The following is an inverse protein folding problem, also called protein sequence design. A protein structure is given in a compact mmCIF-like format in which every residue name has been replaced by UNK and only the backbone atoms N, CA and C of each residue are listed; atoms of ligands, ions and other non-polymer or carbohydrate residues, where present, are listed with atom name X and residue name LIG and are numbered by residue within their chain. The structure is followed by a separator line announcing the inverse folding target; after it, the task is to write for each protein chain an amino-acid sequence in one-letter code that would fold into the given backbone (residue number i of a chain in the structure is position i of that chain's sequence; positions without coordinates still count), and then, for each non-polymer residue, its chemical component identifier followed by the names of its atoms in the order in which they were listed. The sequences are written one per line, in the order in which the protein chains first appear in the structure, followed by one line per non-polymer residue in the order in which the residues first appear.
data_IF_149068029990
#
_entry.id   IF_149068029990
#
_cell.length_a   1.000
_cell.length_b   1.000
_cell.length_c   1.000
_cell.angle_alpha   90.00
_cell.angle_beta   90.00
_cell.angle_gamma   90.00
#
_symmetry.space_group_name_H-M   'P 1'
#
loop_
_entity.id
_entity.type
_entity.pdbx_description
1 polymer ?
#
# COMPACT_ATOMS: atom_id res chain seq x y z
N UNK A 1 -16.99 3.88 -3.35
CA UNK A 1 -15.89 4.60 -3.78
C UNK A 1 -14.85 3.97 -3.88
N UNK A 2 -13.78 4.42 -4.72
CA UNK A 2 -12.90 3.50 -5.20
C UNK A 2 -11.64 2.72 -4.17
N UNK A 3 -11.78 3.61 -2.74
CA UNK A 3 -10.64 3.01 -1.77
C UNK A 3 -10.86 2.02 -1.38
N UNK A 4 -12.45 1.59 -0.66
CA UNK A 4 -13.61 0.70 -0.35
C UNK A 4 -13.27 -0.67 -0.80
N UNK A 5 -13.38 -0.21 -2.46
CA UNK A 5 -13.12 -1.38 -3.56
C UNK A 5 -11.74 -1.94 -3.20
N UNK A 6 -11.24 -1.26 -3.68
CA UNK A 6 -9.33 -1.66 -3.65
C UNK A 6 -9.14 -2.12 -1.90
N UNK A 7 -9.95 -1.69 -1.62
CA UNK A 7 -9.28 -2.87 0.05
C UNK A 7 -9.62 -4.21 -0.02
N UNK A 8 -11.17 -4.39 -0.71
CA UNK A 8 -11.52 -5.62 -0.67
C UNK A 8 -10.81 -6.59 -1.68
N UNK A 9 -10.34 -6.21 -2.73
CA UNK A 9 -9.79 -6.63 -4.07
C UNK A 9 -8.09 -7.13 -3.62
N UNK A 10 -7.44 -6.15 -2.62
CA UNK A 10 -5.82 -6.07 -1.93
C UNK A 10 -5.78 -7.64 -0.99
N UNK A 11 -7.40 -7.86 -0.48
CA UNK A 11 -7.64 -8.75 1.00
C UNK A 11 -7.97 -9.81 0.25
N UNK A 12 -8.27 -9.75 -1.55
CA UNK A 12 -8.42 -11.24 -2.22
C UNK A 12 -6.86 -11.34 -2.77
N UNK A 13 -5.91 -10.48 -2.72
CA UNK A 13 -4.27 -10.57 -3.40
C UNK A 13 -4.32 -9.57 -4.77
N UNK A 14 -5.41 -9.04 -4.88
CA UNK A 14 -5.40 -8.61 -5.89
C UNK A 14 -4.25 -7.12 -5.92
N UNK A 15 -3.14 -7.31 -6.66
CA UNK A 15 -1.43 -6.81 -6.99
C UNK A 15 -1.95 -5.55 -7.14
N UNK A 16 -3.07 -4.81 -8.39
CA UNK A 16 -3.10 -3.60 -8.94
C UNK A 16 -4.02 -2.88 -8.01
N UNK A 17 -4.68 -3.65 -7.31
CA UNK A 17 -5.75 -2.29 -6.46
C UNK A 17 -4.90 -2.55 -5.22
N UNK A 18 -4.01 -2.81 -4.98
CA UNK A 18 -3.08 -2.20 -3.65
C UNK A 18 -2.09 -1.43 -4.73
N UNK A 19 -1.57 -1.49 -5.76
CA UNK A 19 -0.95 -0.28 -5.98
C UNK A 19 -1.20 0.72 -6.53
N UNK A 20 -3.00 0.48 -6.99
CA UNK A 20 -3.91 2.08 -6.92
C UNK A 20 -4.15 2.74 -5.54
N UNK A 21 -4.17 1.97 -4.54
CA UNK A 21 -4.24 2.46 -3.47
C UNK A 21 -3.39 3.30 -2.82
N UNK A 22 -1.92 2.75 -3.18
CA UNK A 22 -0.68 3.53 -2.88
C UNK A 22 -0.96 5.05 -3.99
N UNK A 23 -1.18 4.78 -5.32
CA UNK A 23 -1.13 6.27 -6.10
C UNK A 23 -2.26 6.75 -5.46
N UNK A 24 -3.53 6.60 -4.68
CA UNK A 24 -4.36 7.50 -3.90
C UNK A 24 -4.06 8.03 -2.71
N UNK A 25 -3.22 7.19 -2.35
CA UNK A 25 -2.54 7.51 -0.78
C UNK A 25 -1.45 8.99 -1.50
N UNK A 26 -0.76 8.57 -2.10
CA UNK A 26 0.45 9.46 -2.61
C UNK A 26 -0.36 10.78 -3.37
N UNK A 27 -1.31 10.45 -3.85
CA UNK A 27 -1.63 11.90 -4.76
C UNK A 27 -2.47 12.70 -3.69
N UNK A 28 -3.76 12.14 -2.61
CA UNK A 28 -4.36 12.43 -1.58
C UNK A 28 -5.62 12.79 -2.68
N UNK A 29 -6.18 11.56 -3.54
CA UNK A 29 -7.18 11.58 -4.58
C UNK A 29 -8.35 10.56 -3.73
N UNK A 30 -9.78 11.04 -4.97
CA UNK A 30 -10.76 9.55 -4.42
C UNK A 30 -11.13 10.09 -2.87
N UNK A 31 -11.17 11.36 -2.29
CA UNK A 31 -11.58 11.58 -1.02
C UNK A 31 -10.84 10.80 0.22
N UNK A 32 -9.47 10.41 -0.10
CA UNK A 32 -8.45 10.49 1.14
C UNK A 32 -7.65 11.57 1.03
N UNK A 33 -6.88 11.97 1.91
CA UNK A 33 -5.74 12.95 2.04
C UNK A 33 -4.55 12.11 1.77
N UNK A 34 -3.14 13.20 1.51
CA UNK A 34 -2.13 12.65 0.92
C UNK A 34 -1.27 12.13 2.63
N UNK A 35 -0.91 10.27 2.46
CA UNK A 35 -0.13 10.16 3.45
C UNK A 35 0.50 8.88 2.75
N UNK A 36 2.16 9.30 3.08
CA UNK A 36 3.32 8.85 2.83
C UNK A 36 3.43 7.40 3.01
N UNK A 37 2.90 7.11 4.68
CA UNK A 37 2.93 5.98 4.90
C UNK A 37 1.49 4.81 4.83
N UNK A 38 0.43 5.60 4.64
CA UNK A 38 -0.27 4.62 3.74
C UNK A 38 0.01 4.26 2.04
N UNK A 39 0.75 5.03 1.23
CA UNK A 39 0.99 4.86 -0.03
C UNK A 39 2.39 4.20 0.05
N UNK A 40 3.56 3.83 1.06
CA UNK A 40 4.57 3.20 0.76
C UNK A 40 4.00 1.94 1.47
N UNK A 41 2.83 1.76 2.14
CA UNK A 41 2.39 0.15 2.07
C UNK A 41 1.79 -0.66 1.25
N UNK A 42 1.10 0.34 0.14
CA UNK A 42 0.31 -0.21 -0.19
C UNK A 42 1.80 -0.58 -1.28
N UNK A 43 2.10 0.02 -2.39
CA UNK A 43 3.31 -0.01 -2.59
C UNK A 43 4.49 -1.06 -2.39
N UNK A 44 4.77 -1.09 -1.16
CA UNK A 44 5.55 -2.14 -0.79
C UNK A 44 4.67 -3.70 -1.09
N UNK A 45 3.34 -3.70 -0.37
CA UNK A 45 2.79 -5.05 -0.94
C UNK A 45 2.15 -5.21 -2.32
N UNK A 46 1.70 -4.24 -3.50
CA UNK A 46 2.21 -4.78 -4.47
C UNK A 46 3.99 -5.18 -5.09
N UNK A 47 4.62 -4.73 -5.07
CA UNK A 47 6.13 -4.85 -5.03
C UNK A 47 6.52 -6.31 -4.33
N UNK A 48 6.10 -6.51 -3.37
CA UNK A 48 6.07 -7.97 -2.87
C UNK A 48 5.42 -9.20 -3.69
N UNK A 49 4.14 -8.87 -4.46
CA UNK A 49 4.01 -9.58 -5.02
C UNK A 49 3.68 -9.70 -6.58
N UNK A 50 4.97 -9.27 -6.65
CA UNK A 50 5.39 -8.75 -8.53
C UNK A 50 5.15 -7.87 -9.28
N UNK A 51 4.94 -6.55 -8.73
CA UNK A 51 4.21 -5.00 -9.31
C UNK A 51 5.48 -4.14 -9.07
N UNK A 52 6.63 -4.42 -10.39
CA UNK A 52 7.95 -3.49 -10.81
C UNK A 52 7.78 -2.38 -10.32
N UNK A 53 6.65 -1.64 -10.95
CA UNK A 53 5.98 -0.35 -10.76
C UNK A 53 5.96 0.27 -9.80
N UNK A 54 5.15 -0.55 -8.42
CA UNK A 54 4.88 0.12 -7.27
C UNK A 54 6.49 -0.33 -6.54
N UNK A 55 7.52 -0.93 -6.93
CA UNK A 55 8.54 -0.90 -6.42
C UNK A 55 9.50 0.16 -6.53
N UNK A 56 9.48 0.93 -7.83
CA UNK A 56 9.70 2.35 -8.01
C UNK A 56 9.06 3.70 -7.32
N UNK A 57 7.57 3.24 -7.28
CA UNK A 57 6.86 4.04 -6.53
C UNK A 57 7.18 4.48 -4.74
N UNK A 58 7.31 3.02 -4.39
CA UNK A 58 7.92 2.83 -3.19
C UNK A 58 9.04 3.64 -2.79
N UNK A 59 9.81 3.19 -3.76
CA UNK A 59 11.39 4.01 -3.48
C UNK A 59 11.32 5.50 -3.47
N UNK A 60 10.71 5.66 -4.88
CA UNK A 60 10.13 7.45 -4.69
C UNK A 60 9.75 8.38 -3.73
N UNK A 61 8.48 7.55 -3.17
CA UNK A 61 7.34 8.00 -1.66
C UNK A 61 8.91 7.88 -0.66
N UNK A 62 9.86 6.65 -0.62
CA UNK A 62 10.47 6.59 0.66
C UNK A 62 11.44 7.96 1.14
N UNK A 63 11.96 8.01 -0.25
CA UNK A 63 12.91 9.26 -0.17
C UNK A 63 12.59 10.77 0.17
N UNK A 64 11.22 10.75 0.42
CA UNK A 64 10.06 12.15 1.07
C UNK A 64 9.79 11.32 2.57
N UNK A 65 10.33 10.27 2.89
CA UNK A 65 9.89 9.85 4.90
C UNK A 65 11.08 9.70 5.38
N UNK A 66 10.70 9.81 6.56
CA UNK A 66 12.23 9.68 7.83
C UNK A 66 11.84 8.33 7.56
N UNK A 67 13.10 7.43 8.42
CA UNK A 67 13.09 6.10 8.80
C UNK A 67 12.42 5.55 9.61
N UNK A 68 12.02 6.24 10.61
CA UNK A 68 10.41 6.52 11.52
C UNK A 68 9.00 5.81 10.73
N UNK A 69 8.95 6.71 9.60
CA UNK A 69 7.80 6.23 9.26
C UNK A 69 7.84 5.73 8.02
N UNK A 70 9.17 5.17 7.16
CA UNK A 70 9.75 4.05 6.83
C UNK A 70 9.15 3.10 7.50
N UNK A 71 9.67 2.66 8.90
CA UNK A 71 9.53 1.48 9.65
C UNK A 71 7.67 1.16 9.93
N UNK A 72 7.34 2.25 10.44
CA UNK A 72 6.02 2.62 10.29
C UNK A 72 4.84 1.82 9.25
N UNK A 73 5.35 2.45 7.92
CA UNK A 73 4.48 1.68 6.97
C UNK A 73 4.71 0.14 6.53
N UNK A 74 6.35 -0.06 6.58
CA UNK A 74 6.28 -1.51 6.60
C UNK A 74 5.97 -2.63 7.68
N UNK A 75 5.64 -1.94 9.17
CA UNK A 75 5.01 -2.44 10.08
C UNK A 75 3.10 -2.95 10.05
N UNK A 76 2.90 -1.68 9.06
CA UNK A 76 0.96 -1.25 8.98
C UNK A 76 1.28 -2.74 7.63
N UNK A 77 2.12 -2.55 6.77
CA UNK A 77 2.19 -3.60 5.61
C UNK A 77 2.42 -5.26 5.81
N UNK A 78 3.24 -5.60 6.71
CA UNK A 78 3.20 -6.79 7.76
C UNK A 78 2.07 -7.40 8.36
N UNK A 79 1.29 -6.73 9.34
CA UNK A 79 0.55 -6.56 9.74
C UNK A 79 -1.29 -7.08 8.81
N UNK A 80 -0.92 -6.23 8.02
CA UNK A 80 -2.24 -6.34 6.81
C UNK A 80 -2.00 -7.82 6.22
N UNK A 81 -0.65 -7.88 5.76
CA UNK A 81 -0.74 -9.28 5.44
C UNK A 81 -0.99 -10.34 6.47
N UNK A 82 -0.27 -10.20 7.62
CA UNK A 82 -1.09 -11.50 8.84
C UNK A 82 -2.62 -11.29 8.95
N UNK A 83 -3.03 -10.35 8.83
CA UNK A 83 -4.58 -9.97 8.99
C UNK A 83 -5.07 -10.69 7.68
N UNK A 84 -5.04 -10.29 6.50
CA UNK A 84 -5.34 -11.03 5.04
C UNK A 84 -4.68 -12.54 5.32
N UNK A 85 -4.25 -13.05 5.93
CA UNK A 85 -3.81 -14.56 5.89
C UNK A 85 -4.62 -15.82 6.72
N UNK A 86 -5.02 -14.95 7.83
CA UNK A 86 -5.72 -14.86 9.24
C UNK A 86 -7.59 -15.05 8.45
N UNK A 87 -7.81 -14.49 7.32
CA UNK A 87 -9.57 -14.62 6.50
C UNK A 87 -9.17 -15.78 5.70
N UNK A 88 -7.98 -16.15 5.49
CA UNK A 88 -8.05 -16.94 4.62
C UNK A 88 -7.67 -18.55 5.14
N UNK A 89 -7.77 -18.74 6.11
CA UNK A 89 -7.45 -20.18 6.61
C UNK A 89 -9.06 -20.28 7.53
#
# INVERSE_FOLDING_TARGET
MMVANCLAAAATGDVTACYDLGVAFSTGSHGVNCDLIEAHKWFNLAAVNGHEEAAWCRADVSDEMTAREIAEAQRRAREWLKSGIRKAA
#
